data_IF_257571477576
#
_entry.id   IF_257571477576
#
_cell.length_a   1.000
_cell.length_b   1.000
_cell.length_c   1.000
_cell.angle_alpha   90.00
_cell.angle_beta   90.00
_cell.angle_gamma   90.00
#
_symmetry.space_group_name_H-M   'P 1'
#
loop_
_entity.id
_entity.type
_entity.pdbx_description
1 polymer ?
#
# COMPACT_ATOMS: atom_id res chain seq x y z
N UNK A 1 -4.80 8.89 5.48
CA UNK A 1 -5.91 8.28 5.89
C UNK A 1 -5.36 8.57 7.63
N UNK A 2 -6.76 8.56 8.23
CA UNK A 2 -6.35 9.39 9.74
C UNK A 2 -6.68 8.32 10.07
N UNK A 3 -5.94 8.45 11.65
CA UNK A 3 -5.95 7.21 12.66
C UNK A 3 -7.51 6.54 12.89
N UNK A 4 -8.54 7.53 12.73
CA UNK A 4 -10.15 7.29 13.29
C UNK A 4 -10.72 6.39 11.91
N UNK A 5 -10.24 6.70 10.25
CA UNK A 5 -10.18 5.92 9.65
C UNK A 5 -9.49 4.58 8.95
N UNK A 6 -8.59 4.71 9.52
CA UNK A 6 -7.26 2.91 9.97
C UNK A 6 -8.14 2.31 10.85
N UNK A 7 -8.36 2.81 11.97
CA UNK A 7 -9.41 2.25 12.88
C UNK A 7 -10.79 1.27 12.80
N UNK A 8 -11.47 2.22 12.03
CA UNK A 8 -12.52 1.77 11.28
C UNK A 8 -12.54 0.38 10.01
N UNK A 9 -11.32 0.81 9.52
CA UNK A 9 -10.94 -0.19 8.28
C UNK A 9 -10.13 -1.28 9.17
N UNK A 10 -9.48 -1.33 9.89
CA UNK A 10 -8.87 -2.29 10.46
C UNK A 10 -9.66 -2.95 11.19
N UNK A 11 -10.67 -2.69 11.76
CA UNK A 11 -11.91 -3.32 12.39
C UNK A 11 -12.66 -4.08 11.52
N UNK A 12 -13.50 -3.35 10.26
CA UNK A 12 -13.86 -3.87 9.39
C UNK A 12 -13.22 -5.20 8.49
N UNK A 13 -11.92 -5.62 8.46
CA UNK A 13 -11.33 -6.05 7.68
C UNK A 13 -10.86 -7.30 8.73
N UNK A 14 -11.28 -7.15 10.71
CA UNK A 14 -10.87 -8.30 11.78
C UNK A 14 -9.54 -8.13 11.94
N UNK A 15 -8.35 -7.25 11.25
CA UNK A 15 -7.15 -6.71 11.32
C UNK A 15 -6.64 -6.02 12.50
N UNK A 16 -5.27 -6.15 12.93
CA UNK A 16 -5.06 -4.75 13.69
C UNK A 16 -4.45 -3.68 13.03
N UNK A 17 -4.81 -2.93 13.48
CA UNK A 17 -4.31 -1.46 13.02
C UNK A 17 -2.79 -0.79 12.83
N UNK A 18 -1.94 -1.81 13.03
CA UNK A 18 -0.90 -2.16 12.97
C UNK A 18 -0.40 -3.25 11.75
N UNK A 19 -1.27 -4.34 12.18
CA UNK A 19 -1.00 -5.18 10.49
C UNK A 19 -1.61 -3.59 9.66
N UNK A 20 -2.39 -3.38 9.49
CA UNK A 20 -3.29 -2.28 8.17
C UNK A 20 -2.10 -1.29 8.30
N UNK A 21 -0.97 -1.04 8.69
CA UNK A 21 -0.30 0.15 8.21
C UNK A 21 0.80 -0.52 7.78
N UNK A 22 1.07 -1.94 8.34
CA UNK A 22 2.38 -2.81 7.65
C UNK A 22 2.06 -3.18 6.56
N UNK A 23 0.76 -3.19 6.29
CA UNK A 23 0.24 -4.01 4.92
C UNK A 23 0.35 -2.82 3.72
N UNK A 24 -0.58 -1.70 3.74
CA UNK A 24 -0.78 -0.38 4.02
C UNK A 24 0.90 0.16 3.07
N UNK A 25 1.88 -0.08 4.23
CA UNK A 25 3.69 0.29 3.74
C UNK A 25 4.06 -0.66 2.25
N UNK A 26 3.27 -2.00 3.02
CA UNK A 26 4.34 -2.91 1.27
C UNK A 26 3.39 -2.70 0.17
N UNK A 27 2.19 -2.58 -0.05
CA UNK A 27 1.36 -2.17 -0.96
C UNK A 27 1.90 -1.00 -1.84
N UNK A 28 2.06 0.26 -1.02
CA UNK A 28 2.46 1.26 -1.53
C UNK A 28 4.09 1.10 -1.85
N UNK A 29 5.06 0.19 -1.71
CA UNK A 29 6.23 -0.08 -2.31
C UNK A 29 6.53 -1.12 -3.07
N UNK A 30 5.13 -2.00 -3.21
CA UNK A 30 5.19 -2.11 -4.41
C UNK A 30 4.44 -1.99 -5.95
N UNK A 31 3.86 -0.71 -5.55
CA UNK A 31 3.52 0.32 -6.41
C UNK A 31 4.76 0.76 -6.96
N UNK A 32 5.31 1.53 -6.18
CA UNK A 32 6.57 2.32 -6.26
C UNK A 32 7.14 1.40 -7.38
N UNK A 33 7.91 -0.75 -6.98
CA UNK A 33 8.41 -0.52 -7.72
C UNK A 33 7.91 -1.00 -9.58
N UNK A 34 6.52 -1.44 -8.92
CA UNK A 34 5.30 -1.54 -10.84
C UNK A 34 5.96 -0.05 -11.70
N UNK A 35 5.72 0.97 -11.19
CA UNK A 35 5.80 2.16 -11.43
C UNK A 35 7.22 2.09 -12.46
N UNK A 36 8.18 1.99 -11.53
CA UNK A 36 9.85 1.79 -11.95
C UNK A 36 9.98 0.99 -13.13
N UNK A 37 9.36 -0.06 -13.20
CA UNK A 37 9.61 -1.50 -14.19
C UNK A 37 9.20 -0.29 -15.48
N UNK A 38 7.32 -0.24 -15.60
CA UNK A 38 6.80 0.26 -16.22
C UNK A 38 7.62 1.57 -17.16
N UNK A 39 7.98 2.52 -16.05
CA UNK A 39 8.93 3.28 -17.24
C UNK A 39 10.01 3.35 -17.46
N UNK A 40 10.73 1.65 -17.52
CA UNK A 40 12.03 1.40 -17.56
C UNK A 40 11.65 0.50 -18.74
N UNK A 41 10.21 -0.15 -18.88
CA UNK A 41 10.11 -0.42 -20.51
C UNK A 41 9.52 0.63 -21.06
N UNK A 42 9.17 1.83 -21.02
CA UNK A 42 8.69 2.82 -21.76
C UNK A 42 10.66 3.48 -22.75
N UNK A 43 11.46 3.44 -21.46
CA UNK A 43 12.45 3.68 -22.41
C UNK A 43 13.45 3.38 -23.25
N UNK A 44 13.11 1.45 -22.91
CA UNK A 44 13.27 0.62 -23.88
C UNK A 44 12.79 0.89 -25.89
N UNK A 45 11.57 1.26 -25.55
CA UNK A 45 11.00 1.81 -26.80
C UNK A 45 11.16 2.49 -27.87
#
# INVERSE_FOLDING_TARGET
MNDHELKKEAESLGWTVEYLKIHLAKEEHIEKVLNKLKDGEKINK
#
